data_IF_813932434799
#
_entry.id   IF_813932434799
#
_cell.length_a   1.000
_cell.length_b   1.000
_cell.length_c   1.000
_cell.angle_alpha   90.00
_cell.angle_beta   90.00
_cell.angle_gamma   90.00
#
_symmetry.space_group_name_H-M   'P 1'
#
loop_
_entity.id
_entity.type
_entity.pdbx_description
1 polymer ?
#
# COMPACT_ATOMS: atom_id res chain seq x y z
N UNK A 1 -33.38 0.88 -11.25
CA UNK A 1 -31.83 1.66 -11.10
C UNK A 1 -31.53 0.59 -10.17
N UNK A 2 -30.32 0.28 -10.92
CA UNK A 2 -29.37 -0.85 -9.89
C UNK A 2 -28.58 -0.19 -9.41
N UNK A 3 -28.58 0.06 -8.16
CA UNK A 3 -27.48 1.43 -7.62
C UNK A 3 -26.83 0.24 -6.55
N UNK A 4 -26.91 -1.12 -6.21
CA UNK A 4 -26.32 -1.57 -5.76
C UNK A 4 -25.00 -2.36 -6.81
N UNK A 5 -25.10 -1.75 -8.36
CA UNK A 5 -23.74 -2.34 -9.02
C UNK A 5 -22.45 -1.70 -8.62
N UNK A 6 -22.81 -0.32 -8.42
CA UNK A 6 -21.35 0.63 -8.11
C UNK A 6 -20.97 -0.02 -7.33
N UNK A 7 -21.40 -0.12 -5.58
CA UNK A 7 -20.74 -0.35 -4.80
C UNK A 7 -20.39 -2.15 -4.27
N UNK A 8 -20.88 -2.73 -5.05
CA UNK A 8 -20.59 -3.85 -5.33
C UNK A 8 -18.90 -4.28 -6.48
N UNK A 9 -18.94 -3.41 -7.46
CA UNK A 9 -17.60 -3.56 -8.46
C UNK A 9 -16.58 -3.13 -7.53
N UNK A 10 -16.62 -1.97 -6.50
CA UNK A 10 -16.17 -1.39 -5.60
C UNK A 10 -15.57 -2.13 -4.72
N UNK A 11 -16.34 -2.90 -3.80
CA UNK A 11 -16.18 -3.92 -2.78
C UNK A 11 -14.95 -5.04 -3.34
N UNK A 12 -15.49 -5.43 -4.12
CA UNK A 12 -14.75 -6.54 -5.37
C UNK A 12 -13.13 -6.32 -5.86
N UNK A 13 -13.12 -5.09 -6.39
CA UNK A 13 -12.14 -4.41 -6.38
C UNK A 13 -10.77 -4.35 -5.54
N UNK A 14 -11.91 -3.73 -4.53
CA UNK A 14 -10.55 -3.95 -3.12
C UNK A 14 -10.44 -5.53 -2.24
N UNK A 15 -11.67 -6.33 -2.57
CA UNK A 15 -10.87 -7.63 -1.60
C UNK A 15 -9.89 -7.70 -2.63
N UNK A 16 -9.94 -7.79 -4.45
CA UNK A 16 -9.00 -8.44 -5.38
C UNK A 16 -7.69 -7.55 -4.53
N UNK A 17 -7.70 -6.71 -4.77
CA UNK A 17 -6.34 -6.03 -4.17
C UNK A 17 -5.82 -6.55 -2.89
N UNK A 18 -6.66 -6.13 -1.98
CA UNK A 18 -6.13 -6.80 -1.09
C UNK A 18 -5.93 -8.37 -0.96
N UNK A 19 -6.25 -9.42 -0.98
CA UNK A 19 -6.10 -10.42 -1.54
C UNK A 19 -4.84 -10.58 -2.23
N UNK A 20 -4.44 -9.83 -3.70
CA UNK A 20 -3.40 -10.15 -3.98
C UNK A 20 -2.31 -9.37 -3.10
N UNK A 21 -2.71 -8.49 -3.12
CA UNK A 21 -1.46 -7.30 -1.95
C UNK A 21 -0.90 -8.34 -0.98
N UNK A 22 -2.07 -8.78 0.27
CA UNK A 22 -1.22 -10.38 0.95
C UNK A 22 -0.88 -11.01 0.17
N UNK A 23 -1.12 -12.14 -0.46
CA UNK A 23 -0.24 -13.10 -1.44
C UNK A 23 1.15 -12.44 -1.84
N UNK A 24 1.40 -11.38 -2.48
CA UNK A 24 2.78 -10.89 -2.82
C UNK A 24 3.46 -10.62 -1.83
N UNK A 25 2.78 -9.87 -0.56
CA UNK A 25 3.76 -9.55 0.59
C UNK A 25 4.14 -10.88 1.00
N UNK A 26 3.79 -11.41 1.27
CA UNK A 26 4.18 -13.34 1.66
C UNK A 26 5.10 -13.78 0.68
N UNK A 27 4.82 -13.89 -0.47
CA UNK A 27 5.74 -14.94 -1.73
C UNK A 27 6.98 -14.68 -1.25
N UNK A 28 7.49 -13.55 -0.63
CA UNK A 28 9.08 -13.34 -0.58
C UNK A 28 9.74 -13.77 -1.53
N UNK A 29 9.53 -13.60 -2.96
CA UNK A 29 10.38 -14.66 -3.76
C UNK A 29 10.16 -13.65 -4.67
N UNK A 30 11.40 -13.32 -6.14
CA UNK A 30 11.06 -12.46 -7.35
C UNK A 30 10.60 -11.05 -6.92
N UNK A 31 11.85 -10.81 -5.70
CA UNK A 31 11.54 -9.25 -5.57
C UNK A 31 12.79 -8.15 -6.22
N UNK A 32 13.69 -8.92 -6.79
CA UNK A 32 14.94 -8.09 -6.99
C UNK A 32 16.00 -9.28 -8.29
N UNK A 33 16.16 -8.33 -9.06
CA UNK A 33 16.81 -8.85 -10.50
C UNK A 33 17.43 -8.02 -10.74
N UNK A 34 18.86 -9.10 -10.20
CA UNK A 34 20.32 -8.48 -10.14
C UNK A 34 20.86 -8.25 -11.67
N UNK A 35 20.44 -8.59 -12.69
CA UNK A 35 20.79 -8.32 -14.01
C UNK A 35 20.54 -6.48 -14.09
N UNK A 36 19.19 -6.46 -13.37
CA UNK A 36 18.86 -4.80 -14.24
C UNK A 36 18.94 -4.02 -12.68
N UNK A 37 18.86 -4.17 -11.64
CA UNK A 37 19.19 -3.75 -10.47
C UNK A 37 17.99 -3.14 -10.03
N UNK A 38 16.83 -4.02 -10.73
CA UNK A 38 15.58 -3.80 -10.54
C UNK A 38 15.01 -4.30 -8.84
N UNK A 39 14.69 -3.22 -8.12
CA UNK A 39 13.84 -3.81 -6.98
C UNK A 39 12.76 -3.51 -6.81
N UNK A 40 11.85 -4.26 -6.85
CA UNK A 40 10.26 -4.14 -6.79
C UNK A 40 10.14 -3.22 -5.67
N UNK A 41 8.36 -1.80 -6.50
CA UNK A 41 8.55 -0.94 -4.98
C UNK A 41 7.56 -1.82 -4.23
N UNK A 42 7.26 -2.65 -4.14
CA UNK A 42 6.59 -3.22 -2.87
C UNK A 42 7.33 -3.73 -1.69
N UNK A 43 8.82 -3.81 -2.38
CA UNK A 43 9.79 -4.85 -1.08
C UNK A 43 10.47 -3.21 -0.87
N UNK A 44 10.35 -1.70 -1.21
CA UNK A 44 11.26 -0.95 -0.79
C UNK A 44 10.49 -0.20 0.37
N UNK A 45 11.32 0.15 1.29
CA UNK A 45 12.82 0.15 1.27
C UNK A 45 12.86 -1.40 2.09
N UNK A 46 14.16 -2.17 1.02
CA UNK A 46 14.30 -3.78 1.95
C UNK A 46 15.34 -3.67 3.23
N UNK A 47 14.97 -3.89 4.19
CA UNK A 47 15.86 -3.65 5.49
C UNK A 47 16.37 -5.24 6.17
N UNK A 48 15.78 -6.03 5.00
CA UNK A 48 16.49 -7.55 5.76
C UNK A 48 17.93 -7.70 4.96
N UNK A 49 19.28 -8.46 5.92
CA UNK A 49 19.79 -9.01 5.16
C UNK A 49 19.60 -9.73 4.28
N UNK A 50 18.45 -10.25 4.00
CA UNK A 50 17.97 -11.54 3.14
C UNK A 50 18.36 -11.13 1.36
N UNK A 51 18.15 -9.45 1.55
CA UNK A 51 18.33 -9.06 -0.08
C UNK A 51 19.60 -8.23 -0.49
N UNK A 52 20.42 -8.56 0.43
CA UNK A 52 21.61 -8.77 -0.32
C UNK A 52 21.97 -7.18 -1.03
N UNK A 53 22.12 -7.52 -2.15
CA UNK A 53 22.70 -6.23 -3.45
C UNK A 53 21.85 -4.99 -3.33
N UNK A 54 20.53 -5.64 -2.48
CA UNK A 54 19.08 -4.82 -3.52
C UNK A 54 19.06 -3.75 -1.98
N UNK A 55 20.07 -4.28 -0.82
CA UNK A 55 19.97 -2.99 0.35
C UNK A 55 21.53 -2.33 0.47
N UNK A 56 22.20 -1.95 -0.57
CA UNK A 56 23.33 -1.78 -0.29
C UNK A 56 22.63 -0.26 0.33
N UNK A 57 22.18 0.55 -0.30
CA UNK A 57 21.64 1.72 0.30
C UNK A 57 20.79 1.51 1.59
N UNK A 58 19.97 1.15 2.46
CA UNK A 58 19.36 0.71 3.15
C UNK A 58 19.90 -0.27 3.72
N UNK A 59 20.01 0.58 5.45
CA UNK A 59 20.23 0.12 6.79
C UNK A 59 19.69 -1.49 6.66
N UNK A 60 20.27 -2.73 6.85
CA UNK A 60 20.03 -4.16 7.02
C UNK A 60 19.68 -4.11 8.48
N UNK A 61 18.65 -4.14 9.27
CA UNK A 61 18.61 -3.83 10.38
C UNK A 61 17.64 -5.19 10.45
N UNK A 62 16.67 -5.99 10.06
CA UNK A 62 16.18 -6.92 9.82
C UNK A 62 16.98 -8.13 9.71
N UNK A 63 16.99 -9.14 10.61
CA UNK A 63 17.50 -10.28 11.30
C UNK A 63 17.38 -11.74 10.38
N UNK A 64 18.20 -12.42 9.53
CA UNK A 64 17.45 -13.39 9.07
C UNK A 64 17.15 -14.48 9.36
N UNK A 65 17.05 -14.65 10.89
CA UNK A 65 16.57 -15.64 11.22
C UNK A 65 16.04 -15.36 12.47
N UNK A 66 14.69 -16.06 12.77
CA UNK A 66 14.14 -15.56 13.96
C UNK A 66 12.70 -15.33 13.63
N UNK A 67 11.40 -15.18 14.65
CA UNK A 67 10.22 -15.21 14.71
C UNK A 67 9.98 -13.54 13.70
N UNK A 68 10.75 -12.43 13.52
CA UNK A 68 10.88 -11.44 12.73
C UNK A 68 11.20 -11.88 11.49
N UNK A 69 11.68 -12.69 11.48
CA UNK A 69 11.81 -12.79 10.00
C UNK A 69 10.61 -13.81 9.05
N UNK A 70 9.19 -14.23 9.72
CA UNK A 70 8.07 -14.10 9.11
C UNK A 70 7.56 -13.16 9.01
N UNK A 71 7.68 -12.16 9.09
CA UNK A 71 6.96 -10.61 9.00
C UNK A 71 7.76 -10.39 7.44
N UNK A 72 6.96 -9.90 6.45
CA UNK A 72 6.99 -9.93 5.01
C UNK A 72 7.67 -8.53 4.83
N UNK A 73 9.21 -8.91 4.16
CA UNK A 73 10.18 -7.60 3.74
C UNK A 73 9.29 -6.24 3.43
N UNK A 74 8.34 -6.31 3.07
CA UNK A 74 7.54 -5.04 2.79
C UNK A 74 6.33 -4.75 3.81
N UNK A 75 6.55 -4.96 5.36
CA UNK A 75 6.12 -4.88 6.48
C UNK A 75 6.16 -3.42 6.41
N UNK A 76 7.12 -2.22 6.65
CA UNK A 76 7.33 -1.36 6.54
C UNK A 76 6.87 -0.43 6.00
N UNK A 77 6.50 -0.72 4.56
CA UNK A 77 6.04 0.32 3.62
C UNK A 77 4.74 0.00 3.23
N UNK A 78 4.13 -1.02 3.24
CA UNK A 78 2.78 -0.96 2.67
C UNK A 78 1.65 -0.71 3.17
N UNK A 79 1.62 -1.04 4.44
CA UNK A 79 0.63 -0.34 5.74
C UNK A 79 0.18 0.72 5.41
N UNK A 80 1.98 1.64 5.63
CA UNK A 80 1.64 3.14 5.26
C UNK A 80 1.03 3.72 4.53
N UNK A 81 1.56 2.94 3.13
CA UNK A 81 0.81 2.91 1.66
C UNK A 81 -0.67 2.92 1.60
N UNK A 82 -0.86 1.43 2.25
CA UNK A 82 -2.50 1.22 2.36
C UNK A 82 -3.50 2.33 3.15
N UNK A 83 -2.49 2.48 4.53
CA UNK A 83 -3.37 3.11 5.26
C UNK A 83 -3.63 4.76 5.17
N UNK A 84 -2.47 5.40 4.49
CA UNK A 84 -2.37 6.58 3.49
C UNK A 84 -3.71 6.85 2.67
N UNK A 85 -3.87 5.66 1.88
CA UNK A 85 -5.15 5.31 0.78
C UNK A 85 -6.53 5.43 1.14
N UNK A 86 -6.39 4.57 2.31
CA UNK A 86 -7.43 4.20 3.02
C UNK A 86 -8.19 5.62 3.89
N UNK A 87 -7.36 6.45 4.40
CA UNK A 87 -7.35 7.56 4.99
C UNK A 87 -7.58 8.72 3.66
N UNK A 88 -7.52 8.18 2.31
CA UNK A 88 -7.86 9.51 1.92
C UNK A 88 -9.32 10.39 1.27
N UNK A 89 -9.38 11.06 0.60
CA UNK A 89 -10.68 11.78 0.62
C UNK A 89 -11.93 10.96 -0.52
N UNK A 90 -10.82 10.34 -1.81
CA UNK A 90 -11.59 9.61 -2.69
C UNK A 90 -11.80 8.31 -1.99
N UNK A 91 -11.01 7.72 -1.33
CA UNK A 91 -11.24 6.28 -1.03
C UNK A 91 -12.52 6.22 0.64
N UNK A 92 -12.12 7.23 1.31
CA UNK A 92 -13.51 7.30 1.78
C UNK A 92 -14.45 7.23 1.19
N UNK A 93 -15.09 8.47 0.66
CA UNK A 93 -16.34 8.35 -0.55
C UNK A 93 -16.50 7.08 -1.19
N UNK A 94 -15.61 6.10 -1.01
CA UNK A 94 -15.89 4.78 -1.90
C UNK A 94 -16.44 3.71 -0.79
N UNK A 95 -15.42 3.29 0.29
CA UNK A 95 -16.16 3.11 1.26
C UNK A 95 -17.39 3.35 2.21
N UNK A 96 -17.57 4.22 2.21
CA UNK A 96 -18.81 5.47 2.81
C UNK A 96 -20.05 4.37 2.61
N UNK A 97 -19.95 4.74 0.80
CA UNK A 97 -20.68 4.05 0.07
C UNK A 97 -20.70 2.84 -0.07
N UNK A 98 -19.79 2.15 -0.42
CA UNK A 98 -19.88 0.41 -0.68
C UNK A 98 -20.41 -0.40 0.99
N UNK A 99 -19.37 0.02 1.67
CA UNK A 99 -19.33 -0.52 3.40
C UNK A 99 -20.88 0.12 4.03
N UNK A 100 -20.13 1.36 4.35
CA UNK A 100 -21.38 2.04 5.09
C UNK A 100 -22.21 2.50 4.70
N UNK A 101 -22.87 2.26 3.61
CA UNK A 101 -24.58 2.66 2.65
C UNK A 101 -24.56 4.01 3.18
N UNK A 102 -23.75 4.90 3.24
CA UNK A 102 -23.77 6.55 3.69
C UNK A 102 -23.97 7.68 2.64
N UNK A 103 -24.92 8.15 2.38
CA UNK A 103 -26.03 7.08 1.42
C UNK A 103 -25.59 6.40 0.02
N UNK A 104 -26.04 5.15 -0.46
CA UNK A 104 -25.50 4.59 -1.86
C UNK A 104 -25.18 5.21 -3.01
N UNK A 105 -26.32 6.04 -2.90
CA UNK A 105 -27.01 7.01 -4.04
C UNK A 105 -27.96 7.84 -3.92
N UNK A 106 -28.36 8.80 -4.37
CA UNK A 106 -29.02 10.27 -4.10
C UNK A 106 -30.82 9.92 -4.00
N UNK A 107 -30.99 8.09 -4.72
CA UNK A 107 -32.01 8.69 -4.27
C UNK A 107 -32.17 7.07 -2.85
N UNK A 108 -31.70 6.70 -2.72
CA UNK A 108 -31.54 5.31 -1.44
C UNK A 108 -31.42 6.55 -0.08
N UNK A 109 -32.31 6.28 0.95
CA UNK A 109 -32.32 6.64 2.06
C UNK A 109 -30.99 6.17 2.63
N UNK A 110 -30.22 6.51 3.56
CA UNK A 110 -29.14 5.81 4.32
C UNK A 110 -29.79 4.82 5.72
N UNK A 111 -29.41 4.11 5.91
CA UNK A 111 -29.49 2.80 6.60
C UNK A 111 -29.30 3.37 8.51
N UNK A 112 -28.40 4.39 8.43
CA UNK A 112 -28.28 4.70 9.88
C UNK A 112 -28.89 6.17 9.83
N UNK A 113 -29.86 5.54 11.60
CA UNK A 113 -30.75 6.55 12.04
C UNK A 113 -30.10 8.02 12.87
N UNK A 114 -28.72 7.58 13.02
CA UNK A 114 -27.88 8.86 13.82
C UNK A 114 -26.84 8.48 13.07
N UNK A 115 -26.18 9.88 13.05
CA UNK A 115 -24.85 10.07 12.46
C UNK A 115 -23.72 9.86 13.67
N UNK A 116 -22.74 8.96 14.03
CA UNK A 116 -21.96 9.26 14.76
C UNK A 116 -20.71 9.72 14.66
N UNK A 117 -20.72 10.35 13.32
CA UNK A 117 -19.33 11.34 13.41
C UNK A 117 -17.92 10.62 12.85
N UNK A 118 -17.02 11.32 12.36
CA UNK A 118 -15.88 11.03 12.42
C UNK A 118 -15.03 10.51 13.61
N UNK A 119 -15.72 11.37 14.50
CA UNK A 119 -15.06 11.36 15.97
C UNK A 119 -15.06 9.95 16.60
N UNK A 120 -15.11 8.97 16.43
CA UNK A 120 -15.68 7.34 17.20
C UNK A 120 -14.67 6.89 16.49
N UNK A 121 -13.97 5.84 17.22
CA UNK A 121 -13.31 5.10 16.75
C UNK A 121 -14.10 3.89 15.71
N UNK A 122 -13.93 3.17 14.70
CA UNK A 122 -12.52 3.62 13.62
C UNK A 122 -12.32 4.62 13.07
N UNK A 123 -13.69 5.33 12.61
CA UNK A 123 -13.41 6.49 11.86
C UNK A 123 -12.60 7.81 11.60
N UNK A 124 -11.98 8.09 13.29
CA UNK A 124 -10.96 8.75 14.16
C UNK A 124 -9.87 8.87 13.15
N UNK A 125 -9.36 7.92 12.82
CA UNK A 125 -8.32 7.20 12.31
C UNK A 125 -8.49 7.96 10.79
N UNK A 126 -9.53 8.55 10.50
CA UNK A 126 -9.23 9.68 9.33
C UNK A 126 -8.41 10.67 9.27
N UNK A 127 -8.30 11.50 10.51
CA UNK A 127 -7.37 13.12 10.37
C UNK A 127 -6.36 12.34 10.60
N UNK A 128 -5.46 10.69 10.60
CA UNK A 128 -4.01 10.78 11.07
C UNK A 128 -3.47 10.73 9.26
N UNK A 129 -4.17 10.95 8.12
CA UNK A 129 -4.31 11.49 6.90
C UNK A 129 -3.04 12.28 6.88
N UNK A 130 -2.89 13.35 7.19
CA UNK A 130 -1.87 14.20 7.33
C UNK A 130 -0.70 13.61 7.52
N UNK A 131 -0.51 12.44 8.61
CA UNK A 131 0.78 11.98 9.24
C UNK A 131 1.24 10.76 8.05
N UNK A 132 0.31 9.94 7.69
CA UNK A 132 0.47 9.37 6.72
C UNK A 132 0.89 9.88 5.27
N UNK A 133 0.58 10.67 5.08
CA UNK A 133 1.13 11.49 3.92
C UNK A 133 2.27 11.92 3.75
N UNK A 134 2.95 12.38 5.06
CA UNK A 134 4.05 12.60 4.89
C UNK A 134 5.26 11.16 5.24
N UNK A 135 4.78 10.06 5.34
CA UNK A 135 5.84 8.71 5.42
C UNK A 135 5.46 8.39 4.22
N UNK A 136 4.55 8.27 3.43
CA UNK A 136 3.82 8.33 2.06
C UNK A 136 4.87 9.23 0.77
N UNK A 137 4.98 10.53 1.24
CA UNK A 137 6.29 11.20 0.45
C UNK A 137 7.24 10.66 0.70
N UNK A 138 7.54 10.38 2.02
CA UNK A 138 9.52 9.58 1.97
C UNK A 138 9.14 8.46 1.85
N UNK A 139 7.96 7.59 1.40
CA UNK A 139 8.48 6.19 0.98
C UNK A 139 8.52 6.55 -0.65
N UNK A 140 7.80 7.46 -1.38
CA UNK A 140 7.84 7.59 -2.61
C UNK A 140 9.20 8.37 -2.91
N UNK A 141 9.94 9.27 -2.44
CA UNK A 141 11.17 9.61 -2.42
C UNK A 141 12.25 8.68 -2.73
N UNK A 142 11.87 7.84 -2.03
CA UNK A 142 12.85 5.93 -1.64
C UNK A 142 12.70 5.47 -3.01
N UNK A 143 11.69 5.38 -3.30
CA UNK A 143 10.81 4.21 -4.48
C UNK A 143 11.18 5.14 -5.95
N UNK A 144 11.28 6.33 -5.73
CA UNK A 144 12.06 7.34 -7.08
C UNK A 144 13.24 7.00 -7.02
N UNK A 145 14.32 7.42 -6.36
CA UNK A 145 15.22 6.68 -6.24
C UNK A 145 15.86 5.32 -6.81
N UNK A 146 14.84 4.34 -5.98
CA UNK A 146 15.34 2.90 -6.51
C UNK A 146 15.15 2.58 -8.24
N UNK A 147 13.73 3.66 -8.25
CA UNK A 147 13.56 3.51 -9.93
C UNK A 147 14.92 4.08 -10.79
N UNK A 148 15.62 5.38 -10.07
CA UNK A 148 16.85 5.98 -10.85
C UNK A 148 18.27 4.75 -10.68
N UNK A 149 17.94 3.90 -9.78
CA UNK A 149 18.96 3.44 -9.87
C UNK A 149 18.83 1.92 -10.59
N UNK A 150 17.43 1.30 -10.88
CA UNK A 150 16.60 0.57 -12.09
C UNK A 150 17.44 1.23 -13.06
N UNK A 151 17.17 2.22 -13.25
CA UNK A 151 17.42 3.18 -14.99
C UNK A 151 19.05 2.98 -15.05
N UNK A 152 20.08 2.73 -14.22
CA UNK A 152 21.16 2.44 -15.12
C UNK A 152 21.52 1.34 -15.42
N UNK A 153 22.53 1.09 -16.87
CA UNK A 153 22.90 0.27 -17.43
C UNK A 153 24.56 0.21 -17.52
N UNK A 154 25.22 -0.68 -17.43
CA UNK A 154 26.57 -0.64 -17.67
C UNK A 154 27.37 0.03 -18.90
N UNK A 155 26.28 0.02 -20.20
CA UNK A 155 26.29 0.92 -21.23
C UNK A 155 25.85 2.33 -21.26
N UNK A 156 25.06 2.61 -20.31
CA UNK A 156 24.45 4.28 -20.43
C UNK A 156 23.17 3.63 -19.56
N UNK A 157 22.02 4.54 -20.25
CA UNK A 157 20.49 4.84 -20.07
C UNK A 157 20.00 3.30 -20.23
N UNK A 158 19.80 2.58 -19.38
CA UNK A 158 19.00 1.43 -19.31
C UNK A 158 17.57 1.79 -18.65
N UNK A 159 16.46 1.09 -19.38
CA UNK A 159 15.65 1.10 -19.13
C UNK A 159 15.30 -0.83 -17.95
N UNK A 160 15.42 -0.93 -16.47
CA UNK A 160 14.86 -2.22 -15.65
C UNK A 160 13.70 -3.09 -16.12
N UNK A 161 14.20 -3.42 -17.43
CA UNK A 161 13.25 -4.59 -18.14
C UNK A 161 13.85 -5.48 -19.11
#
# INVERSE_FOLDING_TARGET
DNWLKSPIIVDLGFAAFIIYATVRAFQRDHFFVEKYHYLTPFYSPCLSVKCGEASEFWPQILPASGPLSLLPYALLSLPFLLLFRLTCYYYRGAYYRSVWQAPTACAVAEPHAKYTGETRFPLILQNLHRYFFYIAAIISVINTWDAINAMHSPSGFGFGL
#
